data_IF_554680598693
#
_entry.id   IF_554680598693
#
_cell.length_a   1.000
_cell.length_b   1.000
_cell.length_c   1.000
_cell.angle_alpha   90.00
_cell.angle_beta   90.00
_cell.angle_gamma   90.00
#
_symmetry.space_group_name_H-M   'P 1'
#
loop_
_entity.id
_entity.type
_entity.pdbx_description
1 polymer ?
#
# COMPACT_ATOMS: atom_id res chain seq x y z
N UNK A 1 -6.63 -6.39 -6.79
CA UNK A 1 -6.61 -5.76 -7.40
C UNK A 1 -5.61 -6.19 -8.70
N UNK A 2 -6.76 -6.88 -9.64
CA UNK A 2 -6.42 -7.85 -10.67
C UNK A 2 -6.04 -6.68 -12.01
N UNK A 3 -4.51 -6.37 -12.52
CA UNK A 3 -4.31 -5.84 -13.40
C UNK A 3 -4.41 -6.23 -14.81
N UNK A 4 -5.29 -6.80 -15.78
CA UNK A 4 -5.20 -7.17 -17.14
C UNK A 4 -4.95 -6.25 -17.56
N UNK A 5 -3.63 -6.72 -18.57
CA UNK A 5 -3.50 -5.90 -19.67
C UNK A 5 -4.44 -5.71 -21.27
N UNK A 6 -4.84 -4.68 -21.60
CA UNK A 6 -5.41 -4.32 -23.05
C UNK A 6 -6.51 -4.87 -22.71
N UNK A 7 -7.67 -3.60 -23.42
CA UNK A 7 -8.47 -2.97 -24.20
C UNK A 7 -8.72 -1.59 -24.58
N UNK A 8 -8.54 -1.47 -25.68
CA UNK A 8 -8.23 -0.34 -26.80
C UNK A 8 -9.73 0.42 -25.83
N UNK A 9 -9.77 2.01 -25.27
CA UNK A 9 -10.75 2.73 -25.04
C UNK A 9 -10.75 4.02 -26.06
N UNK A 10 -12.21 3.35 -27.00
CA UNK A 10 -12.32 4.28 -27.92
C UNK A 10 -13.11 6.01 -27.57
N UNK A 11 -12.53 7.11 -27.20
CA UNK A 11 -13.22 8.33 -26.49
C UNK A 11 -14.32 8.53 -27.86
N UNK A 12 -15.58 9.02 -26.99
CA UNK A 12 -16.49 9.41 -28.29
C UNK A 12 -16.18 11.20 -27.05
N UNK A 13 -16.65 12.40 -28.00
CA UNK A 13 -16.14 13.53 -27.17
C UNK A 13 -17.67 13.78 -26.73
N UNK A 14 -18.07 14.03 -25.43
CA UNK A 14 -19.52 14.41 -24.77
C UNK A 14 -19.98 13.41 -23.35
N UNK A 15 -19.34 13.67 -22.78
CA UNK A 15 -19.89 13.01 -21.65
C UNK A 15 -18.76 13.71 -20.21
N UNK A 16 -19.07 15.10 -19.76
CA UNK A 16 -19.19 15.18 -17.76
C UNK A 16 -17.27 14.78 -17.30
N UNK A 17 -17.32 16.45 -17.07
CA UNK A 17 -15.44 16.11 -16.89
C UNK A 17 -14.87 16.67 -15.32
N UNK A 18 -15.69 15.71 -14.73
CA UNK A 18 -15.08 15.39 -13.38
C UNK A 18 -15.38 14.68 -12.35
N UNK A 19 -14.79 13.20 -13.44
CA UNK A 19 -14.49 12.20 -12.90
C UNK A 19 -13.55 11.30 -13.44
N UNK A 20 -12.44 12.08 -13.80
CA UNK A 20 -11.50 11.42 -13.69
C UNK A 20 -11.11 10.42 -12.76
N UNK A 21 -11.01 9.29 -13.25
CA UNK A 21 -10.32 8.00 -12.37
C UNK A 21 -9.28 7.86 -12.67
N UNK A 22 -8.51 8.94 -11.52
CA UNK A 22 -6.72 9.37 -11.16
C UNK A 22 -6.41 8.29 -11.23
N UNK A 23 -5.59 7.72 -11.92
CA UNK A 23 -4.58 6.14 -12.15
C UNK A 23 -3.85 7.28 -11.20
N UNK A 24 -2.88 6.16 -10.37
CA UNK A 24 -1.92 6.73 -9.27
C UNK A 24 -0.57 6.33 -10.65
N UNK A 25 0.48 7.90 -10.21
CA UNK A 25 1.28 8.04 -11.37
C UNK A 25 2.67 7.34 -10.44
N UNK A 26 3.74 7.24 -11.97
CA UNK A 26 4.92 5.91 -11.79
C UNK A 26 5.60 7.33 -10.32
N UNK A 27 5.59 8.29 -10.38
CA UNK A 27 6.67 8.79 -8.87
C UNK A 27 6.26 9.07 -7.66
N UNK A 28 4.72 8.85 -7.78
CA UNK A 28 3.90 8.32 -6.96
C UNK A 28 4.23 6.86 -5.81
N UNK A 29 4.87 5.98 -6.10
CA UNK A 29 5.82 4.19 -6.17
C UNK A 29 7.09 4.76 -5.81
N UNK A 30 7.49 4.24 -5.00
CA UNK A 30 9.08 4.38 -4.63
C UNK A 30 9.28 2.68 -4.13
N UNK A 31 10.39 2.11 -4.71
CA UNK A 31 10.75 1.11 -3.99
C UNK A 31 11.74 0.96 -2.98
N UNK A 32 11.41 0.45 -1.86
CA UNK A 32 11.34 0.54 -0.32
C UNK A 32 13.20 -0.25 -0.37
N UNK A 33 13.94 0.25 0.87
CA UNK A 33 15.56 -0.27 0.64
C UNK A 33 15.51 -1.98 0.91
N UNK A 34 15.18 -1.91 1.63
CA UNK A 34 14.77 -3.41 2.76
C UNK A 34 13.52 -3.93 3.91
N UNK A 35 12.85 -4.62 3.63
CA UNK A 35 12.23 -5.72 4.49
C UNK A 35 12.25 -5.32 5.49
N UNK A 36 13.46 -5.06 6.48
CA UNK A 36 13.50 -4.49 8.03
C UNK A 36 13.22 -3.07 8.26
N UNK A 37 13.76 -2.21 6.95
CA UNK A 37 12.93 -0.77 7.14
C UNK A 37 11.55 -0.61 6.90
N UNK A 38 10.84 -1.25 6.22
CA UNK A 38 9.39 -1.45 6.30
C UNK A 38 8.89 -1.78 7.22
N UNK A 39 9.19 -3.19 7.90
CA UNK A 39 9.03 -3.82 9.17
C UNK A 39 9.02 -2.75 10.06
N UNK A 40 9.85 -2.64 10.33
CA UNK A 40 10.45 -1.46 11.51
C UNK A 40 9.75 0.04 11.15
N UNK A 41 9.33 0.48 10.25
CA UNK A 41 8.37 1.92 10.05
C UNK A 41 6.50 1.08 10.35
N UNK A 42 6.25 -0.01 9.99
CA UNK A 42 4.78 -0.30 10.17
C UNK A 42 4.97 -0.64 11.56
N UNK A 43 6.19 -1.30 12.77
CA UNK A 43 6.24 -1.47 14.13
C UNK A 43 6.05 -0.40 14.82
N UNK A 44 6.83 0.77 14.40
CA UNK A 44 6.38 2.08 14.83
C UNK A 44 5.33 2.29 14.88
N UNK A 45 5.05 2.94 13.83
CA UNK A 45 3.57 3.41 13.56
C UNK A 45 2.50 2.69 14.53
N UNK A 46 2.45 1.23 14.00
CA UNK A 46 0.76 0.29 15.05
C UNK A 46 1.28 0.19 16.39
N UNK A 47 2.57 0.43 16.59
CA UNK A 47 2.68 0.05 18.10
C UNK A 47 2.64 1.74 19.10
N UNK A 48 2.56 2.83 18.50
CA UNK A 48 2.62 4.23 18.79
C UNK A 48 1.16 4.56 19.21
N UNK A 49 -0.16 3.61 18.02
CA UNK A 49 -1.50 3.93 17.95
C UNK A 49 -2.38 2.93 18.78
N UNK A 50 -1.99 1.81 18.45
CA UNK A 50 -2.42 0.58 19.21
C UNK A 50 -1.95 -0.35 20.53
N UNK A 51 -0.53 0.26 20.70
CA UNK A 51 0.05 -0.29 22.04
C UNK A 51 -0.24 -1.58 22.08
N UNK A 52 -0.91 -2.15 23.15
CA UNK A 52 -1.20 -3.52 23.58
C UNK A 52 -2.35 -4.27 22.72
N UNK A 53 -2.94 -3.77 22.15
CA UNK A 53 -3.54 -4.23 21.23
C UNK A 53 -2.81 -4.60 19.94
N UNK A 54 -1.94 -4.31 19.61
CA UNK A 54 -1.44 -4.62 18.37
C UNK A 54 -0.41 -5.35 19.02
N UNK A 55 0.25 -5.84 20.21
CA UNK A 55 1.26 -6.65 20.57
C UNK A 55 0.47 -7.52 20.67
N UNK A 56 -0.71 -7.44 21.50
CA UNK A 56 -1.53 -8.97 20.90
C UNK A 56 -1.36 -9.79 19.68
N UNK A 57 -1.67 -9.20 18.61
CA UNK A 57 -2.02 -9.36 17.51
C UNK A 57 -0.74 -9.76 16.33
N UNK A 58 0.27 -8.67 17.06
CA UNK A 58 1.49 -8.92 16.03
C UNK A 58 2.03 -10.28 15.72
N UNK A 59 2.54 -11.04 16.47
CA UNK A 59 3.13 -12.32 15.98
C UNK A 59 1.99 -12.81 15.20
N UNK A 60 0.41 -13.28 15.25
CA UNK A 60 -0.07 -13.64 14.16
C UNK A 60 -0.11 -13.22 12.84
N UNK A 61 -0.03 -11.39 13.06
CA UNK A 61 -0.10 -10.93 11.92
C UNK A 61 1.01 -11.04 11.11
N UNK A 62 2.15 -10.95 11.28
CA UNK A 62 3.27 -11.35 10.71
C UNK A 62 3.81 -12.83 10.13
N UNK A 63 3.27 -13.99 10.94
CA UNK A 63 3.23 -14.89 10.65
C UNK A 63 2.25 -15.56 9.40
N UNK A 64 1.49 -14.60 9.29
CA UNK A 64 0.23 -14.92 8.44
C UNK A 64 0.49 -14.27 7.18
N UNK A 65 1.20 -13.38 7.06
CA UNK A 65 1.81 -12.55 6.32
C UNK A 65 3.35 -13.62 5.35
N UNK A 66 4.04 -14.36 6.41
CA UNK A 66 5.03 -14.72 6.07
C UNK A 66 4.92 -15.98 5.14
N UNK A 67 3.52 -16.71 5.55
CA UNK A 67 3.17 -18.32 4.88
C UNK A 67 2.87 -17.53 3.94
N UNK A 68 2.05 -16.28 3.62
CA UNK A 68 1.20 -16.06 2.25
C UNK A 68 2.51 -15.66 1.08
N UNK A 69 3.08 -14.95 1.47
CA UNK A 69 4.10 -14.48 0.61
C UNK A 69 5.58 -14.37 0.40
N UNK A 70 5.96 -15.42 1.61
CA UNK A 70 7.33 -15.27 2.09
C UNK A 70 8.13 -13.82 1.99
N UNK A 71 8.09 -12.97 3.18
CA UNK A 71 8.63 -11.75 3.09
C UNK A 71 9.91 -11.37 2.14
N UNK A 72 10.73 -12.28 3.08
CA UNK A 72 12.52 -12.02 1.90
C UNK A 72 12.58 -12.53 0.71
N UNK A 73 11.73 -12.89 -0.01
CA UNK A 73 11.42 -12.84 -1.37
C UNK A 73 10.91 -12.23 -2.50
N UNK A 74 10.13 -10.90 -0.89
CA UNK A 74 9.99 -9.68 -2.36
C UNK A 74 10.64 -8.72 -2.68
N UNK A 75 10.13 -7.93 -3.34
CA UNK A 75 10.24 -6.89 -3.51
C UNK A 75 9.27 -6.15 -2.79
N UNK A 76 9.45 -4.73 -2.38
CA UNK A 76 8.65 -4.15 -1.88
C UNK A 76 8.57 -2.67 -1.90
N UNK A 77 7.11 -1.63 -2.65
CA UNK A 77 7.19 -0.85 -2.87
C UNK A 77 6.48 -0.16 -2.00
N UNK A 78 6.27 1.66 -1.83
CA UNK A 78 5.39 2.11 -0.82
C UNK A 78 4.88 2.94 -2.11
N UNK A 79 3.21 3.33 -1.71
CA UNK A 79 2.41 4.44 -2.12
C UNK A 79 2.53 5.52 -1.65
N UNK A 80 3.03 6.64 -2.06
CA UNK A 80 2.55 7.84 -1.42
C UNK A 80 2.53 8.84 -2.48
N UNK A 81 0.71 8.89 -2.04
CA UNK A 81 0.64 10.03 -3.28
C UNK A 81 0.83 11.23 -2.58
N UNK A 82 0.73 12.12 -3.71
CA UNK A 82 1.39 13.71 -3.64
C UNK A 82 0.10 14.17 -2.52
N UNK A 83 0.35 14.98 -1.65
CA UNK A 83 -0.23 15.67 -0.84
C UNK A 83 -1.64 16.70 -1.14
N UNK A 84 -1.24 17.12 -2.61
CA UNK A 84 -2.42 17.64 -3.02
C UNK A 84 -3.37 16.75 -3.67
N UNK A 85 -3.46 15.79 -4.33
CA UNK A 85 -3.99 14.73 -4.43
C UNK A 85 -4.34 13.06 -3.66
N UNK A 86 -4.20 13.26 -2.41
CA UNK A 86 -4.74 12.69 -1.15
C UNK A 86 -6.10 12.50 -1.20
N UNK A 87 -6.90 11.45 -1.66
CA UNK A 87 -7.96 11.33 -1.20
C UNK A 87 -7.94 10.63 0.57
N UNK A 88 -6.66 10.10 1.72
CA UNK A 88 -7.09 9.87 2.44
C UNK A 88 -6.40 11.08 3.36
N UNK A 89 -6.24 11.99 2.55
CA UNK A 89 -5.46 13.20 3.13
C UNK A 89 -6.27 14.34 4.10
N UNK A 90 -7.32 13.86 4.68
CA UNK A 90 -8.39 14.29 5.65
C UNK A 90 -7.87 14.82 6.44
N UNK A 91 -8.46 16.05 7.18
CA UNK A 91 -7.52 16.47 8.70
C UNK A 91 -8.00 15.58 9.53
N UNK A 92 -6.42 15.32 10.11
CA UNK A 92 -6.45 14.32 11.28
C UNK A 92 -5.60 12.95 11.08
N UNK A 93 -5.66 12.69 9.90
CA UNK A 93 -4.77 11.64 9.76
C UNK A 93 -3.31 12.02 10.28
N UNK A 94 -2.73 10.79 11.32
CA UNK A 94 -1.55 11.07 12.03
C UNK A 94 -0.41 10.29 11.12
N UNK A 95 -0.82 9.14 10.45
CA UNK A 95 -0.18 8.79 9.30
C UNK A 95 -1.00 7.70 8.86
N UNK A 96 0.01 7.37 7.18
CA UNK A 96 -0.36 6.38 6.88
C UNK A 96 0.70 5.59 5.85
N UNK A 97 0.21 4.49 5.65
CA UNK A 97 1.43 3.84 4.62
C UNK A 97 0.43 2.73 3.77
N UNK A 98 1.01 2.57 2.77
CA UNK A 98 0.55 1.65 1.94
C UNK A 98 1.71 0.92 1.22
N UNK A 99 1.97 -0.32 1.53
CA UNK A 99 2.94 -1.22 0.92
C UNK A 99 2.38 -2.06 0.10
N UNK A 100 3.14 -2.63 -1.09
CA UNK A 100 2.81 -3.77 -1.79
C UNK A 100 4.38 -4.36 -1.34
N UNK A 101 4.05 -6.13 -0.83
CA UNK A 101 4.35 -7.38 -1.50
C UNK A 101 4.26 -7.51 -2.22
N UNK A 102 5.79 -8.14 -3.19
CA UNK A 102 5.50 -8.35 -4.62
C UNK A 102 6.36 -9.38 -4.65
N UNK A 103 6.00 -11.19 -4.38
CA UNK A 103 6.72 -12.40 -4.84
C UNK A 103 6.73 -12.30 -5.94
N UNK A 104 7.62 -12.20 -7.06
CA UNK A 104 8.20 -12.78 -8.36
C UNK A 104 7.73 -14.23 -9.31
N UNK A 105 8.31 -15.04 -7.61
CA UNK A 105 8.98 -16.52 -8.17
C UNK A 105 6.87 -16.91 -7.85
N UNK A 106 5.84 -16.32 -6.64
CA UNK A 106 4.46 -16.91 -6.86
C UNK A 106 3.86 -16.16 -7.48
N UNK A 107 4.14 -14.73 -8.18
CA UNK A 107 3.31 -14.47 -8.87
C UNK A 107 2.24 -13.58 -8.11
N UNK A 108 2.86 -13.46 -6.95
CA UNK A 108 1.78 -12.46 -5.62
C UNK A 108 1.84 -11.24 -5.03
N UNK A 109 0.90 -10.15 -4.68
CA UNK A 109 0.88 -9.72 -4.33
C UNK A 109 0.15 -9.45 -3.27
N UNK A 110 0.65 -8.54 -2.20
CA UNK A 110 0.15 -8.68 -0.68
C UNK A 110 0.17 -7.05 -0.80
N UNK A 111 -1.11 -6.39 -0.82
CA UNK A 111 -0.68 -4.96 -0.36
C UNK A 111 -1.47 -4.74 0.94
N UNK A 112 -0.91 -4.01 1.54
CA UNK A 112 -0.80 -3.72 3.41
C UNK A 112 -0.87 -2.38 3.22
N UNK A 113 -1.80 -1.80 3.51
CA UNK A 113 -2.39 -0.45 3.85
C UNK A 113 -3.23 0.06 5.51
N UNK A 114 -2.59 0.64 6.01
CA UNK A 114 -3.33 1.36 7.56
C UNK A 114 -3.19 3.14 7.12
N UNK A 115 -4.11 3.13 8.42
CA UNK A 115 -4.19 4.88 8.39
C UNK A 115 -4.39 4.66 9.93
N UNK A 116 -4.08 5.92 10.86
CA UNK A 116 -4.36 6.11 12.36
C UNK A 116 -4.82 7.32 11.70
N UNK A 117 -6.22 7.85 12.35
CA UNK A 117 -7.22 9.10 12.59
C UNK A 117 -6.83 9.34 13.75
#
# INVERSE_FOLDING_TARGET
>A
MVLRPERSVSWSPGCDSTLSERLPKSHEFSKEPSLQWVLNSIESNLSAVAGDQYHKIRTALWSTIEDEISLNDCDIYSYNPDLNSDPFGEPGCLWSFNYFFYNKKLKRIVFFTCRAI
#
